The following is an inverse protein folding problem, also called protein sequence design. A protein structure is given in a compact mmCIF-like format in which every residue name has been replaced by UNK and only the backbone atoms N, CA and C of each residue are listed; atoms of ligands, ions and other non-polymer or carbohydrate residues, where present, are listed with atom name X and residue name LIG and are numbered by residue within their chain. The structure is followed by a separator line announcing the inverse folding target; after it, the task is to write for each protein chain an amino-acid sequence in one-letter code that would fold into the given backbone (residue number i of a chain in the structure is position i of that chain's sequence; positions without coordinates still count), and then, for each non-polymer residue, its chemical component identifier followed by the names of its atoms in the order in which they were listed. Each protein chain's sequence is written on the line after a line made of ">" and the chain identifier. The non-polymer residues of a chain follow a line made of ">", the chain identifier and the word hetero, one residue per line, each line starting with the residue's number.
data_IF_446458522560
#
_entry.id   IF_446458522560
#
_cell.length_a   1.000
_cell.length_b   1.000
_cell.length_c   1.000
_cell.angle_alpha   90.00
_cell.angle_beta   90.00
_cell.angle_gamma   90.00
#
_symmetry.space_group_name_H-M   'P 1'
#
loop_
_entity.id
_entity.type
_entity.pdbx_description
1 polymer ?
#
# COMPACT_ATOMS: atom_id res chain seq x y z
N UNK A 1 15.25 24.19 0.37
CA UNK A 1 15.36 23.02 -0.32
C UNK A 1 14.03 22.95 -1.12
N UNK A 2 14.31 22.39 -2.44
CA UNK A 2 13.32 22.36 -3.62
C UNK A 2 12.19 21.19 -2.67
N UNK A 3 10.91 20.89 -2.68
CA UNK A 3 10.19 20.15 -2.11
C UNK A 3 8.73 20.33 -3.07
N UNK A 4 7.82 19.14 -3.37
CA UNK A 4 6.68 19.31 -3.81
C UNK A 4 5.67 19.17 -2.93
N UNK A 5 4.37 19.73 -2.88
CA UNK A 5 3.82 20.42 -1.75
C UNK A 5 2.23 19.89 -2.12
N UNK A 6 1.45 19.73 -0.99
CA UNK A 6 0.17 20.25 -1.61
C UNK A 6 0.04 21.61 -0.66
N UNK A 7 -0.61 22.05 -1.86
CA UNK A 7 -0.71 23.82 -1.60
C UNK A 7 -1.77 24.31 -0.98
N UNK A 8 -2.96 23.68 -1.17
CA UNK A 8 -4.42 23.56 -1.14
C UNK A 8 -5.34 22.33 -1.96
N UNK A 9 -6.11 21.71 -1.71
CA UNK A 9 -7.22 21.04 -2.00
C UNK A 9 -7.23 21.05 -3.20
N UNK A 10 -6.73 20.22 -4.26
CA UNK A 10 -6.61 19.99 -5.50
C UNK A 10 -5.44 20.47 -5.94
N UNK A 11 -4.25 21.12 -5.71
CA UNK A 11 -3.39 21.89 -6.00
C UNK A 11 -2.05 21.54 -5.22
N UNK A 12 -1.28 21.66 -6.12
CA UNK A 12 -0.13 21.05 -6.05
C UNK A 12 1.19 21.75 -6.28
N UNK A 13 2.57 21.90 -6.35
CA UNK A 13 3.54 22.48 -6.92
C UNK A 13 5.07 22.27 -6.12
N UNK A 14 5.96 22.79 -6.36
CA UNK A 14 7.16 23.04 -5.98
C UNK A 14 7.42 24.50 -4.91
N UNK A 15 8.24 23.76 -3.75
CA UNK A 15 8.19 25.16 -2.69
C UNK A 15 9.58 25.03 -2.52
N UNK A 16 9.94 26.13 -1.66
CA UNK A 16 11.33 26.35 -0.98
C UNK A 16 11.32 26.09 0.50
N UNK A 17 10.94 24.85 0.78
CA UNK A 17 10.84 24.47 2.25
C UNK A 17 12.00 24.24 3.44
N UNK A 18 12.09 24.66 3.79
CA UNK A 18 12.84 24.48 5.02
C UNK A 18 13.93 22.87 5.21
N UNK A 19 15.21 23.30 5.28
CA UNK A 19 15.80 21.59 5.33
C UNK A 19 15.47 21.50 6.90
N UNK A 20 15.38 20.05 6.61
CA UNK A 20 15.23 18.91 7.95
C UNK A 20 15.97 19.46 9.20
N UNK A 21 15.81 19.22 10.31
CA UNK A 21 16.96 18.84 11.38
C UNK A 21 17.37 17.93 11.58
N UNK A 22 18.39 17.41 12.07
CA UNK A 22 18.79 16.15 12.24
C UNK A 22 18.38 15.70 13.97
N UNK A 23 18.08 14.36 13.99
CA UNK A 23 17.65 14.06 15.79
C UNK A 23 18.59 13.10 16.12
N UNK A 24 19.01 12.99 17.24
CA UNK A 24 19.68 12.02 17.90
C UNK A 24 19.61 10.28 17.44
N UNK A 25 18.71 9.88 17.00
CA UNK A 25 17.80 8.73 16.85
C UNK A 25 17.47 8.68 15.10
N UNK A 26 17.49 9.58 14.71
CA UNK A 26 16.79 10.31 13.14
C UNK A 26 18.55 10.09 11.80
N UNK A 27 17.57 10.29 11.30
CA UNK A 27 18.30 10.04 10.12
C UNK A 27 17.99 11.13 8.64
N UNK A 28 18.67 12.48 8.23
CA UNK A 28 18.73 12.48 6.94
C UNK A 28 18.94 12.48 5.93
N UNK A 29 17.73 11.66 5.06
CA UNK A 29 18.01 11.57 3.89
C UNK A 29 17.67 12.10 2.23
N UNK A 30 18.09 11.83 1.03
CA UNK A 30 18.01 12.24 0.06
C UNK A 30 17.02 11.33 -0.84
N UNK A 31 16.45 11.25 -1.41
CA UNK A 31 15.77 10.57 -2.48
C UNK A 31 16.76 9.82 -3.28
N UNK A 32 16.70 8.31 -3.46
CA UNK A 32 16.79 7.36 -5.08
C UNK A 32 16.15 7.89 -6.13
N UNK A 33 15.22 6.95 -5.72
CA UNK A 33 13.74 6.64 -6.29
C UNK A 33 12.51 6.78 -5.49
N UNK A 34 11.64 7.56 -6.15
CA UNK A 34 10.54 7.69 -5.57
C UNK A 34 8.95 7.10 -6.35
N UNK A 35 7.75 6.81 -5.93
CA UNK A 35 7.22 6.30 -6.50
C UNK A 35 5.49 7.07 -5.53
N UNK A 36 4.97 7.97 -6.76
CA UNK A 36 3.15 8.48 -6.37
C UNK A 36 2.87 6.92 -5.67
N UNK A 37 1.92 7.04 -5.10
CA UNK A 37 0.45 6.34 -4.45
C UNK A 37 -1.05 6.84 -5.14
N UNK A 38 -1.54 5.69 -4.90
CA UNK A 38 -3.41 6.34 -5.33
C UNK A 38 -3.61 7.27 -3.92
N UNK A 39 -2.95 7.14 -2.78
CA UNK A 39 -3.24 7.68 -1.74
C UNK A 39 -2.81 9.54 -1.38
N UNK A 40 -1.26 9.32 -2.11
CA UNK A 40 -1.41 10.98 -2.55
C UNK A 40 -2.38 11.39 -3.32
N UNK A 41 -2.70 10.52 -4.16
CA UNK A 41 -3.62 11.03 -5.07
C UNK A 41 -5.29 11.37 -4.44
N UNK A 42 -5.30 10.47 -3.48
CA UNK A 42 -6.49 10.75 -2.63
C UNK A 42 -6.45 12.21 -2.00
N UNK A 43 -5.09 12.19 -1.24
CA UNK A 43 -4.68 13.48 -0.40
C UNK A 43 -5.02 14.68 -1.30
N UNK A 44 -4.13 14.56 -2.67
CA UNK A 44 -4.91 16.32 -3.49
C UNK A 44 -5.69 16.50 -3.90
N UNK A 45 -6.63 15.28 -4.34
CA UNK A 45 -7.97 15.60 -5.01
C UNK A 45 -8.90 15.04 -4.75
N UNK A 46 -8.83 14.07 -3.22
CA UNK A 46 -10.00 13.85 -2.84
C UNK A 46 -10.89 15.03 -1.51
N UNK A 47 -10.30 15.55 -1.58
CA UNK A 47 -11.25 16.95 -0.79
C UNK A 47 -10.76 16.61 0.58
N UNK A 48 -10.15 16.33 1.16
CA UNK A 48 -9.68 16.43 2.45
C UNK A 48 -8.78 17.94 2.56
N UNK A 49 -8.52 18.47 3.79
CA UNK A 49 -7.81 19.62 4.04
C UNK A 49 -6.64 19.16 4.96
N UNK A 50 -5.34 19.40 3.70
CA UNK A 50 -4.00 19.33 4.75
C UNK A 50 -3.87 19.77 5.61
N UNK A 51 -3.13 19.15 6.78
CA UNK A 51 -3.18 18.94 8.26
C UNK A 51 -1.92 20.30 8.54
N UNK A 52 -1.18 20.27 7.75
CA UNK A 52 -0.50 21.59 7.87
C UNK A 52 -0.16 22.16 6.27
N UNK A 53 0.05 23.61 6.04
CA UNK A 53 0.25 24.69 4.68
C UNK A 53 1.51 24.03 4.21
N UNK A 54 1.34 24.36 2.60
CA UNK A 54 2.62 23.18 2.36
C UNK A 54 2.84 21.97 2.67
N UNK A 55 1.96 21.05 2.41
CA UNK A 55 2.56 19.93 3.35
C UNK A 55 3.44 19.13 2.30
N UNK A 56 4.76 18.45 2.12
CA UNK A 56 5.63 18.08 1.75
C UNK A 56 4.97 16.93 1.44
N UNK A 57 4.58 16.19 0.37
CA UNK A 57 3.78 14.64 -0.33
C UNK A 57 4.45 13.74 -0.38
N UNK A 58 4.20 12.48 -0.36
CA UNK A 58 4.96 11.11 -0.50
C UNK A 58 5.56 10.26 0.32
N UNK A 59 5.54 9.03 0.35
CA UNK A 59 5.46 8.09 1.28
C UNK A 59 6.20 6.43 1.18
N UNK A 60 6.49 6.55 -0.59
CA UNK A 60 7.24 5.81 -0.69
C UNK A 60 8.45 6.10 -1.55
N UNK A 61 9.56 5.55 -1.17
CA UNK A 61 10.90 5.93 -1.28
C UNK A 61 12.04 4.80 -0.56
N UNK A 62 13.11 4.43 -1.60
CA UNK A 62 14.42 4.13 -1.27
C UNK A 62 15.49 5.50 -1.38
N UNK A 63 16.09 5.45 -0.65
CA UNK A 63 16.82 6.92 -0.14
C UNK A 63 18.43 6.41 0.09
N UNK A 64 18.95 7.38 0.31
CA UNK A 64 20.65 7.28 0.64
C UNK A 64 20.68 7.84 1.79
N UNK A 65 21.39 7.63 2.83
CA UNK A 65 21.24 8.35 3.96
C UNK A 65 22.20 9.40 3.91
N UNK A 66 22.21 10.72 4.56
CA UNK A 66 23.42 11.36 4.26
C UNK A 66 24.02 12.09 5.20
N UNK A 67 23.20 12.13 6.85
CA UNK A 67 23.45 12.20 8.09
C UNK A 67 22.81 11.16 8.80
N UNK A 68 23.43 10.64 10.07
CA UNK A 68 22.95 9.58 11.08
C UNK A 68 22.95 10.32 12.35
N UNK A 69 22.00 10.04 12.82
CA UNK A 69 22.23 10.94 14.68
C UNK A 69 23.15 10.10 15.66
N UNK A 70 23.79 10.77 16.31
CA UNK A 70 25.09 10.00 17.26
C UNK A 70 24.45 8.67 18.07
N UNK A 71 23.21 8.48 18.08
CA UNK A 71 22.59 7.38 18.39
C UNK A 71 22.08 6.33 17.50
N UNK A 72 22.21 6.70 16.18
CA UNK A 72 21.87 5.40 15.60
C UNK A 72 23.04 4.75 15.44
N UNK A 73 22.33 3.09 15.05
CA UNK A 73 23.19 2.29 15.33
C UNK A 73 23.63 1.19 14.21
N UNK A 74 22.80 0.99 13.85
CA UNK A 74 22.74 0.43 12.41
C UNK A 74 22.68 0.83 11.04
N UNK A 75 22.93 1.77 10.85
CA UNK A 75 23.31 2.94 9.85
C UNK A 75 24.05 3.70 9.37
N UNK A 76 24.60 4.61 8.44
CA UNK A 76 25.37 5.34 8.28
C UNK A 76 25.04 6.16 7.25
N UNK A 77 25.99 7.36 6.76
CA UNK A 77 26.17 8.07 5.47
C UNK A 77 26.22 6.85 4.79
N UNK A 78 25.71 7.55 3.49
CA UNK A 78 26.01 6.07 1.96
C UNK A 78 25.62 5.24 2.21
N UNK A 79 24.80 5.03 3.15
CA UNK A 79 23.64 3.63 2.99
C UNK A 79 22.50 3.79 2.20
N UNK A 80 22.12 3.26 0.94
CA UNK A 80 20.91 2.92 0.62
C UNK A 80 20.27 2.15 1.06
N UNK A 81 18.66 2.56 1.51
CA UNK A 81 17.98 2.16 2.17
C UNK A 81 16.77 2.11 1.67
N UNK A 82 15.67 1.25 1.84
CA UNK A 82 14.17 1.11 1.90
C UNK A 82 13.36 1.64 3.13
N UNK A 83 12.89 2.88 2.50
CA UNK A 83 11.56 3.73 3.75
C UNK A 83 10.54 3.23 4.04
N UNK A 84 10.01 2.81 4.73
CA UNK A 84 8.69 2.12 4.59
C UNK A 84 7.61 3.02 4.44
N UNK A 85 6.60 2.72 4.05
CA UNK A 85 5.28 3.81 3.98
C UNK A 85 5.03 4.15 5.33
N UNK A 86 4.49 3.15 6.01
CA UNK A 86 4.40 3.03 7.69
C UNK A 86 5.42 2.90 8.48
N UNK A 87 5.30 3.96 8.79
CA UNK A 87 6.43 4.75 10.38
C UNK A 87 5.89 5.03 11.42
N UNK A 88 5.95 4.33 12.25
CA UNK A 88 4.79 4.53 13.26
C UNK A 88 5.70 4.59 14.04
N UNK A 89 5.03 5.56 15.51
CA UNK A 89 6.18 6.24 16.64
C UNK A 89 6.34 4.71 17.54
N UNK A 90 7.62 4.36 17.37
CA UNK A 90 8.12 3.35 17.89
C UNK A 90 8.42 3.62 19.48
N UNK A 91 8.36 4.82 19.99
CA UNK A 91 8.21 5.04 21.30
C UNK A 91 6.96 5.35 21.97
N UNK A 92 5.58 4.96 21.14
CA UNK A 92 4.24 5.13 21.78
C UNK A 92 4.22 3.48 22.70
N UNK A 93 3.73 4.37 23.70
CA UNK A 93 2.94 2.80 24.65
C UNK A 93 2.33 1.91 24.65
N UNK A 94 1.39 1.79 23.24
CA UNK A 94 0.83 1.36 22.02
C UNK A 94 1.69 0.45 21.49
N UNK A 95 2.92 0.20 21.39
CA UNK A 95 3.49 -0.67 20.56
C UNK A 95 3.91 -2.06 21.39
N UNK A 96 3.37 -1.60 23.03
CA UNK A 96 3.65 -2.90 23.94
C UNK A 96 2.49 -3.81 23.74
N UNK A 97 1.14 -2.99 23.28
CA UNK A 97 0.02 -3.65 23.14
C UNK A 97 0.01 -4.24 21.18
N UNK A 98 1.06 -4.17 20.96
CA UNK A 98 0.93 -4.16 18.97
C UNK A 98 -0.06 -3.76 18.24
N UNK A 99 -0.43 -2.08 18.98
CA UNK A 99 -1.40 -1.59 18.27
C UNK A 99 -0.22 -0.18 17.48
N UNK A 100 0.77 -0.38 16.45
CA UNK A 100 1.62 0.25 16.40
C UNK A 100 1.02 0.81 15.11
N UNK A 101 0.03 0.80 14.27
CA UNK A 101 -0.70 1.23 13.56
C UNK A 101 -1.54 2.47 13.83
N UNK A 102 -2.24 2.10 14.99
CA UNK A 102 -3.41 3.11 14.93
C UNK A 102 -3.09 3.71 16.85
N UNK A 103 -1.55 3.94 17.13
CA UNK A 103 -0.92 4.40 18.37
C UNK A 103 -1.89 5.55 18.22
N UNK A 104 -2.54 6.04 19.33
CA UNK A 104 -3.40 7.06 19.55
C UNK A 104 -4.45 7.94 18.85
N UNK A 105 -4.10 7.73 17.58
CA UNK A 105 -5.17 7.89 16.54
C UNK A 105 -5.33 7.25 15.21
N UNK A 106 -6.46 7.13 14.89
CA UNK A 106 -6.69 6.77 12.91
C UNK A 106 -5.43 6.83 12.18
N UNK A 107 -4.62 5.64 11.51
CA UNK A 107 -3.74 5.95 10.90
C UNK A 107 -2.38 6.59 11.13
N UNK A 108 -2.33 6.79 12.45
CA UNK A 108 -1.27 6.99 13.44
C UNK A 108 0.45 6.44 12.59
N UNK A 109 0.34 5.54 12.29
CA UNK A 109 1.74 4.56 11.52
C UNK A 109 1.48 4.87 10.33
N UNK A 110 0.73 6.24 9.57
CA UNK A 110 1.01 6.71 8.13
C UNK A 110 1.74 8.02 8.67
N UNK A 111 2.65 8.41 8.64
CA UNK A 111 3.02 9.83 8.67
C UNK A 111 3.55 10.24 7.71
N UNK A 112 4.04 9.87 6.81
CA UNK A 112 4.57 10.86 5.74
C UNK A 112 3.73 11.20 4.88
N UNK A 113 4.17 12.21 4.45
CA UNK A 113 2.99 13.00 3.64
C UNK A 113 1.38 13.08 4.05
N UNK A 114 1.72 12.82 5.45
CA UNK A 114 0.19 13.09 6.11
C UNK A 114 0.50 14.23 7.11
N UNK A 115 0.61 13.57 8.38
CA UNK A 115 1.18 14.30 9.27
C UNK A 115 2.45 15.05 9.86
N UNK A 116 3.49 13.95 9.33
CA UNK A 116 4.83 14.51 8.93
C UNK A 116 5.35 15.11 7.80
N UNK A 117 6.04 15.76 7.14
CA UNK A 117 6.64 16.13 5.55
C UNK A 117 7.08 14.74 5.08
N UNK A 118 6.64 14.66 3.70
CA UNK A 118 6.89 13.64 3.31
C UNK A 118 8.19 13.43 2.55
N UNK A 119 8.54 12.24 1.48
CA UNK A 119 9.26 12.07 0.91
C UNK A 119 9.84 12.80 -0.68
N UNK A 120 8.86 13.52 -1.16
CA UNK A 120 9.02 14.44 -2.35
C UNK A 120 9.53 15.96 -1.79
N UNK A 121 11.15 15.19 -1.75
CA UNK A 121 11.92 16.82 -0.80
C UNK A 121 13.44 16.57 -1.34
N UNK A 122 14.20 17.20 -1.97
CA UNK A 122 15.35 17.07 -1.88
C UNK A 122 16.04 16.36 -0.70
N UNK A 123 15.49 16.76 0.45
CA UNK A 123 15.85 16.01 1.94
C UNK A 123 14.91 15.61 2.61
N UNK A 124 14.83 14.92 3.44
CA UNK A 124 13.75 14.67 4.63
C UNK A 124 14.27 14.00 5.77
N UNK A 125 13.55 13.67 6.63
CA UNK A 125 14.02 13.35 8.28
C UNK A 125 13.41 11.94 8.13
N UNK A 126 13.76 10.82 8.90
CA UNK A 126 13.75 10.11 9.50
C UNK A 126 13.75 9.64 11.08
N UNK A 127 13.33 9.97 11.78
CA UNK A 127 12.88 10.24 13.22
C UNK A 127 13.78 9.24 13.67
N UNK A 128 13.34 8.00 13.77
CA UNK A 128 13.62 6.64 14.51
C UNK A 128 14.39 5.76 13.34
N UNK A 129 15.74 6.11 12.83
CA UNK A 129 16.20 5.35 11.87
C UNK A 129 16.67 3.46 11.92
N UNK A 130 17.12 3.23 13.26
CA UNK A 130 17.41 1.65 13.34
C UNK A 130 15.91 1.06 13.36
N UNK A 131 15.00 1.24 13.72
CA UNK A 131 13.54 0.96 13.55
C UNK A 131 12.79 1.39 12.34
N UNK A 132 13.15 2.37 11.89
CA UNK A 132 11.96 2.46 10.48
C UNK A 132 13.04 1.79 9.03
N UNK A 133 14.12 2.48 8.85
CA UNK A 133 14.49 1.90 7.92
C UNK A 133 15.25 0.45 7.44
N UNK A 134 14.98 0.20 6.67
CA UNK A 134 15.25 -1.33 6.22
C UNK A 134 16.18 -1.72 4.95
N UNK A 135 17.43 -2.50 5.62
CA UNK A 135 18.74 -2.75 4.76
C UNK A 135 17.96 -3.34 3.20
N UNK A 136 18.67 -3.22 2.23
CA UNK A 136 18.48 -3.79 0.42
C UNK A 136 19.40 -4.52 0.43
N UNK A 137 18.81 -5.81 0.52
CA UNK A 137 19.94 -7.23 0.45
C UNK A 137 20.80 -7.05 -0.94
N UNK A 138 21.85 -7.41 -1.04
CA UNK A 138 22.64 -8.08 -2.57
C UNK A 138 21.57 -8.39 -3.27
N UNK A 139 21.47 -7.91 -4.46
CA UNK A 139 20.92 -8.86 -5.46
C UNK A 139 19.72 -7.91 -5.53
N UNK A 140 19.17 -7.38 -4.61
CA UNK A 140 17.56 -6.90 -4.96
C UNK A 140 17.82 -5.83 -5.91
N UNK A 141 16.85 -5.16 -6.88
CA UNK A 141 16.95 -4.02 -7.49
C UNK A 141 16.23 -2.99 -7.09
N UNK A 142 16.63 -1.82 -7.44
CA UNK A 142 16.06 -0.52 -7.07
C UNK A 142 14.40 -0.57 -7.27
N UNK A 143 13.78 -1.14 -8.03
CA UNK A 143 12.44 -1.26 -8.85
C UNK A 143 11.80 -2.25 -7.67
N UNK A 144 12.53 -3.55 -7.11
CA UNK A 144 12.58 -4.67 -6.06
C UNK A 144 12.06 -3.82 -5.12
N UNK A 145 13.04 -3.28 -4.20
CA UNK A 145 13.00 -2.14 -2.90
C UNK A 145 11.98 -0.96 -3.27
N UNK A 146 11.81 -0.50 -4.06
CA UNK A 146 11.00 0.42 -3.93
C UNK A 146 9.46 0.02 -4.01
N UNK A 147 8.71 -1.04 -5.03
CA UNK A 147 7.62 -1.62 -4.62
C UNK A 147 7.31 -2.41 -3.83
N UNK A 148 8.60 -3.19 -2.44
CA UNK A 148 8.48 -3.61 -1.01
C UNK A 148 8.21 -2.70 -0.16
N UNK A 149 8.37 -1.25 -0.17
CA UNK A 149 8.06 -0.15 0.64
C UNK A 149 6.46 -0.07 1.42
N UNK A 150 5.85 -0.08 0.41
CA UNK A 150 4.69 -0.05 0.68
C UNK A 150 3.90 -1.06 -0.22
N UNK A 151 3.88 -1.20 -1.32
CA UNK A 151 2.99 -2.20 -2.48
C UNK A 151 2.65 -3.43 -2.20
N UNK A 152 3.99 -4.35 -1.77
CA UNK A 152 4.57 -5.28 -1.74
C UNK A 152 3.51 -5.57 0.13
N UNK A 153 4.08 -4.67 1.16
CA UNK A 153 3.83 -5.33 2.33
C UNK A 153 2.21 -4.83 2.41
N UNK A 154 1.63 -4.10 2.27
CA UNK A 154 0.11 -3.58 1.76
C UNK A 154 -0.82 -4.89 1.57
N UNK A 155 -0.32 -5.22 0.13
CA UNK A 155 -1.16 -6.41 -0.66
C UNK A 155 -1.31 -7.55 0.05
N UNK A 156 0.00 -7.86 0.91
CA UNK A 156 0.39 -9.31 1.79
C UNK A 156 -0.31 -9.07 3.42
N UNK A 157 -0.47 -7.79 4.09
CA UNK A 157 -1.36 -7.81 5.03
C UNK A 157 -3.35 -7.95 4.33
N UNK A 158 -3.22 -7.53 3.34
CA UNK A 158 -4.39 -8.30 3.15
C UNK A 158 -4.67 -9.79 3.03
N UNK A 159 -3.69 -10.24 2.09
CA UNK A 159 -3.49 -11.50 2.06
C UNK A 159 -3.41 -12.41 3.80
N UNK A 160 -2.78 -11.65 4.63
CA UNK A 160 -2.34 -12.22 5.65
C UNK A 160 -3.92 -11.89 6.95
N UNK A 161 -4.93 -11.16 6.79
CA UNK A 161 -5.92 -10.70 6.85
C UNK A 161 -6.89 -11.52 6.78
N UNK A 162 -7.02 -12.16 5.02
CA UNK A 162 -8.08 -12.86 4.51
C UNK A 162 -8.20 -14.11 5.11
N UNK A 163 -7.34 -14.66 6.49
CA UNK A 163 -7.17 -15.61 6.98
C UNK A 163 -6.78 -16.99 6.06
N UNK A 164 -5.95 -16.84 4.55
CA UNK A 164 -6.22 -17.68 3.62
C UNK A 164 -5.65 -18.96 4.35
N UNK A 165 -6.84 -20.40 3.92
CA UNK A 165 -5.69 -21.97 4.13
C UNK A 165 -5.84 -22.60 2.98
N UNK A 166 -4.77 -23.96 2.74
CA UNK A 166 -4.69 -24.18 1.61
C UNK A 166 -5.97 -24.65 1.23
N UNK A 167 -5.74 -24.92 -0.10
CA UNK A 167 -7.56 -25.03 -0.71
C UNK A 167 -8.15 -23.94 -0.82
N UNK A 168 -8.35 -23.03 0.12
CA UNK A 168 -9.42 -21.72 -0.33
C UNK A 168 -9.52 -21.25 -1.72
N UNK A 169 -10.87 -20.88 -1.52
CA UNK A 169 -10.94 -19.96 -3.00
C UNK A 169 -11.31 -18.35 -2.28
N UNK A 170 -10.61 -17.78 -2.88
CA UNK A 170 -10.06 -16.52 -2.72
C UNK A 170 -10.65 -15.07 -3.94
N UNK A 171 -11.39 -14.12 -3.54
CA UNK A 171 -11.42 -13.26 -4.40
C UNK A 171 -10.52 -11.73 -3.97
N UNK A 172 -10.21 -11.40 -4.70
CA UNK A 172 -9.07 -10.27 -4.58
C UNK A 172 -10.20 -9.07 -5.81
N UNK A 173 -11.10 -7.79 -4.88
CA UNK A 173 -11.75 -7.05 -5.32
C UNK A 173 -10.21 -5.57 -5.21
N UNK A 174 -10.57 -5.20 -6.84
CA UNK A 174 -9.41 -4.31 -7.46
C UNK A 174 -7.57 -5.12 -7.38
N UNK A 175 -7.54 -5.28 -8.76
CA UNK A 175 -6.18 -5.51 -8.90
C UNK A 175 -5.40 -4.22 -9.75
N UNK A 176 -5.45 -3.37 -9.06
CA UNK A 176 -4.30 -2.17 -8.92
C UNK A 176 -3.15 -2.97 -8.43
N UNK A 177 -2.35 -2.12 -8.22
CA UNK A 177 -0.47 -2.61 -7.27
C UNK A 177 -0.97 -3.35 -6.36
N UNK A 178 -1.89 -2.83 -5.15
CA UNK A 178 -2.09 -3.47 -4.16
C UNK A 178 -2.93 -4.45 -4.33
N UNK A 179 -3.99 -4.77 -5.21
CA UNK A 179 -4.25 -6.48 -5.38
C UNK A 179 -3.15 -7.24 -6.34
N UNK A 180 -2.68 -6.36 -7.03
CA UNK A 180 -2.03 -8.01 -7.95
C UNK A 180 -0.59 -8.31 -6.49
N UNK A 181 -0.39 -7.87 -5.71
CA UNK A 181 0.63 -8.30 -4.73
C UNK A 181 -0.65 -8.94 -3.75
N UNK A 182 -1.70 -8.86 -3.66
CA UNK A 182 -2.64 -9.44 -2.83
C UNK A 182 -2.74 -11.17 -3.49
N UNK A 183 -2.80 -10.88 -4.64
CA UNK A 183 -3.06 -12.20 -5.46
C UNK A 183 -2.19 -12.97 -5.43
N UNK A 184 -0.35 -12.34 -5.26
CA UNK A 184 0.98 -13.05 -5.23
C UNK A 184 0.82 -13.90 -3.70
N UNK A 185 0.42 -12.94 -2.61
CA UNK A 185 0.27 -13.29 -1.29
C UNK A 185 -0.49 -14.16 -0.91
N UNK A 186 -2.09 -14.18 -1.63
CA UNK A 186 -2.96 -15.13 -1.49
C UNK A 186 -2.19 -16.87 -2.28
N UNK A 187 -1.85 -16.60 -2.97
CA UNK A 187 -1.24 -17.84 -3.70
C UNK A 187 -0.15 -18.40 -2.91
N UNK A 188 0.54 -17.74 -2.20
CA UNK A 188 1.94 -17.75 -1.14
C UNK A 188 1.52 -18.81 -0.19
N UNK A 189 -0.34 -18.19 0.22
CA UNK A 189 -0.66 -18.66 1.61
C UNK A 189 -1.33 -19.89 1.04
N UNK A 190 -1.21 -20.49 -0.32
CA UNK A 190 -1.94 -21.84 -0.47
C UNK A 190 -3.43 -21.67 -1.07
N UNK A 191 -3.64 -21.04 -1.44
CA UNK A 191 -5.28 -20.63 -2.07
C UNK A 191 -5.08 -21.24 -3.85
N UNK A 192 -6.36 -22.26 -3.69
CA UNK A 192 -6.37 -23.34 -4.50
C UNK A 192 -6.84 -22.40 -5.83
N UNK A 193 -7.95 -21.58 -5.39
CA UNK A 193 -8.22 -20.30 -6.31
C UNK A 193 -8.75 -19.10 -6.39
N UNK A 194 -7.96 -18.52 -7.01
CA UNK A 194 -7.77 -17.12 -6.91
C UNK A 194 -8.35 -16.11 -8.09
N UNK A 195 -9.71 -15.63 -8.12
CA UNK A 195 -10.50 -14.60 -8.74
C UNK A 195 -10.29 -13.48 -8.20
N UNK A 196 -9.46 -12.88 -9.45
CA UNK A 196 -8.90 -11.35 -9.43
C UNK A 196 -10.30 -10.71 -10.16
N UNK A 197 -10.68 -9.76 -9.63
CA UNK A 197 -11.63 -8.44 -10.06
C UNK A 197 -10.94 -7.27 -10.63
N UNK A 198 -11.16 -7.22 -11.88
CA UNK A 198 -10.58 -5.90 -12.16
C UNK A 198 -10.91 -6.07 -13.71
N UNK A 199 -10.61 -5.01 -14.75
CA UNK A 199 -11.00 -4.84 -15.86
C UNK A 199 -9.56 -3.93 -17.25
N UNK A 200 -8.25 -3.49 -16.61
CA UNK A 200 -7.17 -2.77 -16.82
C UNK A 200 -6.57 -4.03 -17.68
N UNK A 201 -6.36 -4.09 -18.84
CA UNK A 201 -5.35 -5.22 -19.60
C UNK A 201 -4.33 -5.34 -18.80
N UNK A 202 -3.32 -4.63 -18.90
CA UNK A 202 -2.20 -4.94 -18.05
C UNK A 202 -2.30 -5.53 -16.84
N UNK A 203 -2.96 -4.83 -16.11
CA UNK A 203 -3.20 -5.53 -14.54
C UNK A 203 -3.95 -7.11 -15.05
N UNK A 204 -5.05 -7.02 -15.56
CA UNK A 204 -4.77 -8.74 -16.15
C UNK A 204 -3.97 -9.43 -16.72
N UNK A 205 -3.26 -8.85 -16.81
CA UNK A 205 -1.87 -10.43 -17.21
C UNK A 205 -1.37 -10.31 -16.51
N UNK A 206 -0.70 -9.26 -15.38
CA UNK A 206 -0.03 -9.32 -14.25
C UNK A 206 -0.72 -10.08 -13.55
N UNK A 207 -2.24 -10.08 -12.92
CA UNK A 207 -2.82 -10.85 -11.99
C UNK A 207 -2.57 -12.40 -12.57
N UNK A 208 -2.75 -12.57 -13.37
CA UNK A 208 -2.60 -13.96 -14.20
C UNK A 208 -1.31 -14.91 -14.07
N UNK A 209 -0.09 -13.77 -14.23
CA UNK A 209 1.30 -14.06 -13.99
C UNK A 209 0.89 -14.27 -12.21
N UNK A 210 1.12 -13.30 -11.49
CA UNK A 210 0.89 -13.14 -10.21
C UNK A 210 -0.04 -14.48 -9.63
N UNK A 211 -0.46 -15.30 -10.24
CA UNK A 211 -1.04 -16.19 -9.72
C UNK A 211 -2.72 -16.63 -9.67
N UNK A 212 -3.28 -15.27 -10.47
CA UNK A 212 -5.44 -15.40 -10.28
C UNK A 212 -5.54 -16.66 -11.28
N UNK A 213 -6.37 -17.47 -11.23
CA UNK A 213 -7.02 -18.43 -11.57
C UNK A 213 -8.55 -18.35 -12.76
N UNK A 214 -8.42 -16.74 -12.30
CA UNK A 214 -9.94 -16.53 -13.24
C UNK A 214 -10.01 -15.34 -12.72
N UNK A 215 -10.29 -14.44 -13.93
CA UNK A 215 -10.70 -12.70 -13.79
C UNK A 215 -12.36 -12.71 -13.88
N UNK A 216 -12.46 -12.12 -13.04
CA UNK A 216 -13.67 -11.21 -13.39
C UNK A 216 -14.04 -9.93 -13.83
N UNK A 217 -14.23 -9.47 -14.79
CA UNK A 217 -14.15 -7.93 -15.39
C UNK A 217 -15.99 -7.59 -14.97
N UNK A 218 -15.53 -6.52 -14.01
CA UNK A 218 -16.75 -5.84 -13.16
C UNK A 218 -17.42 -5.14 -14.07
N UNK A 219 -17.15 -4.52 -15.42
CA UNK A 219 -18.15 -4.01 -16.41
C UNK A 219 -19.07 -5.60 -17.11
N UNK A 220 -18.93 -6.54 -17.00
CA UNK A 220 -19.31 -7.47 -17.39
C UNK A 220 -20.68 -8.41 -17.03
N UNK A 221 -21.05 -7.57 -15.84
CA UNK A 221 -22.32 -7.53 -15.31
C UNK A 221 -21.83 -7.93 -13.57
N UNK A 222 -22.91 -8.03 -13.03
CA UNK A 222 -22.52 -8.13 -11.21
C UNK A 222 -22.08 -9.27 -10.93
N UNK A 223 -20.90 -9.01 -9.74
CA UNK A 223 -19.66 -9.76 -10.06
C UNK A 223 -19.93 -10.78 -8.31
N UNK A 224 -20.68 -10.35 -7.91
CA UNK A 224 -21.45 -10.74 -6.70
C UNK A 224 -22.04 -12.08 -7.28
N UNK A 225 -23.04 -12.00 -8.03
CA UNK A 225 -23.84 -13.65 -8.76
C UNK A 225 -22.80 -14.19 -9.49
N UNK A 226 -21.67 -13.72 -9.80
CA UNK A 226 -20.49 -14.29 -10.78
C UNK A 226 -19.58 -14.85 -9.76
N UNK A 227 -19.59 -14.58 -9.27
CA UNK A 227 -18.91 -15.42 -7.44
C UNK A 227 -19.58 -15.96 -7.20
N UNK A 228 -20.60 -16.44 -6.56
CA UNK A 228 -21.37 -16.97 -6.32
C UNK A 228 -22.04 -18.36 -7.33
N UNK A 229 -22.16 -17.98 -8.56
CA UNK A 229 -22.14 -19.00 -9.43
C UNK A 229 -21.13 -19.99 -9.42
N UNK A 230 -19.47 -19.12 -9.42
CA UNK A 230 -18.46 -20.25 -9.79
C UNK A 230 -17.92 -21.03 -7.90
N UNK A 231 -18.67 -20.42 -7.16
CA UNK A 231 -18.55 -20.98 -5.86
C UNK A 231 -19.93 -21.97 -5.73
N UNK A 232 -20.49 -22.63 -6.58
CA UNK A 232 -21.94 -23.16 -6.59
C UNK A 232 -23.10 -23.23 -5.03
N UNK A 233 -23.00 -21.36 -5.36
CA UNK A 233 -24.06 -20.56 -4.36
C UNK A 233 -23.43 -20.36 -3.02
N UNK A 234 -21.98 -20.90 -2.70
CA UNK A 234 -21.83 -21.16 -0.88
C UNK A 234 -20.86 -19.71 -0.73
N UNK A 235 -20.83 -18.96 -2.07
CA UNK A 235 -19.64 -17.95 -1.55
C UNK A 235 -18.07 -18.32 -1.97
N UNK A 236 -17.39 -17.42 -1.57
CA UNK A 236 -15.87 -17.44 -1.33
C UNK A 236 -15.81 -17.58 0.08
N UNK A 237 -13.76 -18.18 0.81
CA UNK A 237 -13.63 -18.35 1.66
C UNK A 237 -13.19 -17.01 2.47
N UNK A 238 -12.59 -16.23 1.23
CA UNK A 238 -12.51 -15.57 1.75
C UNK A 238 -12.21 -14.42 0.51
N UNK A 239 -12.24 -12.68 0.83
CA UNK A 239 -12.13 -11.37 0.20
C UNK A 239 -11.13 -10.72 0.52
N UNK A 240 -10.45 -10.61 -0.41
CA UNK A 240 -9.90 -9.50 0.06
C UNK A 240 -10.19 -7.81 -0.89
N UNK A 241 -9.88 -6.35 -0.10
CA UNK A 241 -10.68 -5.61 -0.91
C UNK A 241 -9.40 -4.25 -0.68
N UNK A 242 -8.70 -4.26 -2.59
CA UNK A 242 -7.78 -3.44 -2.48
C UNK A 242 -8.08 -2.08 -3.34
N UNK A 243 -9.39 -2.17 -3.86
CA UNK A 243 -9.70 -0.91 -4.41
C UNK A 243 -11.33 -1.00 -4.38
N UNK A 244 -12.27 0.02 -5.27
CA UNK A 244 -13.27 0.46 -5.42
C UNK A 244 -13.77 1.36 -4.76
N UNK A 245 -15.27 1.24 -4.83
CA UNK A 245 -15.85 2.22 -4.09
C UNK A 245 -16.27 1.79 -3.28
N UNK A 246 -17.67 2.49 -2.38
CA UNK A 246 -18.11 2.29 -0.91
C UNK A 246 -18.49 0.73 -0.91
N UNK A 247 -19.30 0.60 -2.63
CA UNK A 247 -20.13 -0.70 -2.67
C UNK A 247 -19.32 -1.70 -2.62
N UNK A 248 -18.23 -2.03 -2.84
CA UNK A 248 -16.79 -3.09 -2.72
C UNK A 248 -17.13 -3.53 -1.53
N UNK A 249 -17.26 -2.98 -0.24
CA UNK A 249 -17.69 -3.23 1.08
C UNK A 249 -18.82 -4.55 1.45
N UNK A 250 -19.80 -4.03 0.91
CA UNK A 250 -20.74 -4.87 0.79
C UNK A 250 -21.06 -6.20 0.13
N UNK A 251 -20.12 -5.53 -1.47
CA UNK A 251 -19.94 -6.98 -2.13
C UNK A 251 -19.56 -7.97 -1.84
N UNK A 252 -18.04 -7.49 -1.07
CA UNK A 252 -17.47 -8.41 -0.32
C UNK A 252 -18.06 -9.05 0.71
N UNK A 253 -19.00 -8.33 1.48
CA UNK A 253 -20.00 -9.18 2.62
C UNK A 253 -20.68 -10.12 1.75
N UNK A 254 -21.31 -9.86 0.66
CA UNK A 254 -22.09 -11.12 0.11
C UNK A 254 -21.57 -11.81 -0.96
N UNK A 255 -20.24 -11.74 -0.69
CA UNK A 255 -19.30 -12.90 -2.08
C UNK A 255 -19.05 -14.03 -1.01
N UNK A 256 -18.75 -14.04 0.24
CA UNK A 256 -18.19 -14.68 1.33
C UNK A 256 -18.90 -15.15 1.93
N UNK A 257 -19.03 -16.89 2.11
CA UNK A 257 -19.85 -17.64 2.67
C UNK A 257 -20.05 -17.35 4.15
N UNK A 258 -21.18 -18.31 4.52
CA UNK A 258 -21.97 -18.09 5.73
C UNK A 258 -20.51 -18.95 6.69
N UNK A 259 -21.09 -18.01 8.20
CA UNK A 259 -20.17 -19.02 9.28
C UNK A 259 -18.69 -19.03 9.16
N UNK A 260 -17.73 -19.24 8.57
CA UNK A 260 -16.61 -18.70 8.82
C UNK A 260 -16.11 -17.94 7.33
N UNK A 261 -16.65 -17.37 6.00
CA UNK A 261 -15.96 -16.65 5.62
C UNK A 261 -15.48 -15.05 5.86
N UNK A 262 -14.10 -14.66 5.18
CA UNK A 262 -13.47 -13.86 5.99
C UNK A 262 -13.38 -12.48 4.64
N UNK A 263 -13.13 -11.51 5.38
CA UNK A 263 -13.49 -10.02 4.66
C UNK A 263 -12.18 -9.63 4.90
N UNK A 264 -11.15 -9.33 4.49
CA UNK A 264 -9.93 -8.09 4.32
C UNK A 264 -10.09 -6.81 3.85
N UNK A 265 -9.71 -5.97 4.17
CA UNK A 265 -9.82 -4.61 3.82
C UNK A 265 -8.86 -4.11 3.90
N UNK A 266 -7.87 -3.45 2.74
CA UNK A 266 -6.67 -2.90 2.80
C UNK A 266 -6.67 -1.96 2.01
N UNK A 267 -7.81 -1.08 2.40
CA UNK A 267 -8.30 -0.43 0.74
C UNK A 267 -8.83 0.90 1.68
N UNK A 268 -8.68 1.64 1.00
CA UNK A 268 -8.79 3.46 1.38
C UNK A 268 -10.09 3.82 1.12
N UNK A 269 -11.19 3.72 1.25
CA UNK A 269 -12.65 4.70 1.48
C UNK A 269 -12.04 5.95 1.85
N UNK A 270 -12.76 6.61 0.67
CA UNK A 270 -12.27 8.03 1.23
C UNK A 270 -13.79 8.62 1.30
N UNK A 271 -13.65 10.37 1.95
CA UNK A 271 -15.18 10.84 2.06
C UNK A 271 -15.64 10.49 3.74
N UNK A 272 -16.78 11.15 4.12
CA UNK A 272 -17.67 11.21 5.24
C UNK A 272 -18.73 10.19 5.81
N UNK A 273 -18.69 9.28 4.94
CA UNK A 273 -20.43 8.57 4.83
C UNK A 273 -20.47 7.23 5.71
N UNK A 274 -20.84 6.18 5.53
CA UNK A 274 -20.88 4.87 6.12
C UNK A 274 -21.01 4.13 4.93
N UNK A 275 -19.56 2.78 5.21
CA UNK A 275 -19.96 1.94 4.39
C UNK A 275 -20.96 1.08 4.70
N UNK A 276 -21.75 1.02 3.42
CA UNK A 276 -22.97 -0.03 3.80
C UNK A 276 -22.39 -1.56 4.24
N UNK A 277 -22.98 -2.20 5.57
CA UNK A 277 -23.46 -3.39 5.71
C UNK A 277 -24.56 -4.13 5.54
N UNK A 278 -24.19 -4.96 4.75
CA UNK A 278 -26.23 -5.72 3.63
C UNK A 278 -26.52 -6.34 5.11
N UNK A 279 -27.68 -6.29 5.19
CA UNK A 279 -28.58 -6.94 6.17
C UNK A 279 -28.46 -8.49 5.81
N UNK A 280 -28.85 -8.89 4.81
CA UNK A 280 -29.63 -9.90 4.66
C UNK A 280 -28.36 -11.26 4.83
N UNK A 281 -27.23 -10.52 3.56
CA UNK A 281 -26.39 -11.90 3.40
C UNK A 281 -25.06 -11.20 4.95
N UNK A 282 -25.36 -10.80 5.87
CA UNK A 282 -24.79 -10.48 6.88
C UNK A 282 -25.36 -11.18 7.84
N UNK A 283 -26.37 -11.76 7.65
CA UNK A 283 -27.32 -12.71 8.73
C UNK A 283 -28.05 -12.03 9.50
N UNK A 284 -28.67 -10.32 9.04
CA UNK A 284 -29.06 -9.68 10.35
C UNK A 284 -27.92 -9.23 11.19
N UNK A 285 -26.65 -9.67 10.98
CA UNK A 285 -25.93 -9.22 11.63
C UNK A 285 -24.90 -10.39 12.38
N UNK A 286 -25.55 -11.40 12.16
CA UNK A 286 -25.53 -12.91 12.72
C UNK A 286 -25.10 -14.22 12.22
N UNK A 287 -23.89 -13.14 10.77
CA UNK A 287 -24.02 -14.66 9.76
C UNK A 287 -22.34 -15.40 9.88
N UNK A 288 -22.18 -14.89 11.28
CA UNK A 288 -20.54 -15.54 11.70
C UNK A 288 -19.70 -15.30 10.73
N UNK A 289 -19.53 -14.37 9.42
CA UNK A 289 -18.56 -13.79 9.07
C UNK A 289 -17.16 -12.82 9.81
N UNK A 290 -16.45 -13.08 8.91
CA UNK A 290 -14.96 -11.88 9.67
C UNK A 290 -14.74 -11.21 9.04
N UNK A 291 -14.75 -9.77 9.40
CA UNK A 291 -14.48 -8.67 8.92
C UNK A 291 -13.68 -7.85 9.63
N UNK A 292 -11.97 -7.90 9.17
CA UNK A 292 -10.55 -7.44 8.85
C UNK A 292 -10.46 -5.72 8.54
N UNK A 293 -10.30 -5.55 8.88
CA UNK A 293 -9.84 -4.02 8.79
C UNK A 293 -8.33 -3.19 8.95
N UNK A 294 -7.89 -3.27 8.41
CA UNK A 294 -6.54 -2.97 8.55
C UNK A 294 -5.84 -1.91 7.97
N UNK A 295 -4.79 -1.12 8.51
CA UNK A 295 -3.34 -0.50 8.13
C UNK A 295 -2.34 -1.15 7.65
N UNK A 296 -1.58 -0.88 6.59
CA UNK A 296 -1.13 -2.04 6.04
C UNK A 296 0.58 -2.47 7.40
N UNK A 297 0.70 -3.26 7.51
CA UNK A 297 2.13 -3.16 8.30
C UNK A 297 3.17 -2.51 7.84
N UNK A 298 3.83 -2.00 8.62
CA UNK A 298 5.11 -1.63 8.35
C UNK A 298 6.49 -1.45 9.24
N UNK A 299 7.22 -0.32 9.05
CA UNK A 299 9.10 -1.02 9.90
C UNK A 299 9.54 -1.82 9.78
N UNK A 300 11.06 -1.50 9.86
CA UNK A 300 12.12 -2.03 9.25
C UNK A 300 11.69 -3.44 9.52
N UNK A 301 11.76 -4.35 10.34
CA UNK A 301 11.47 -5.90 10.46
C UNK A 301 10.43 -6.42 9.48
N UNK A 302 9.43 -6.05 9.28
CA UNK A 302 8.47 -6.33 8.15
C UNK A 302 8.86 -5.92 6.36
N UNK A 303 9.34 -4.73 6.07
CA UNK A 303 10.08 -4.16 4.63
C UNK A 303 11.09 -5.38 4.62
N UNK A 304 12.32 -5.74 5.38
CA UNK A 304 13.37 -6.85 5.00
C UNK A 304 12.76 -8.02 4.81
N UNK A 305 11.68 -8.59 5.60
CA UNK A 305 10.91 -9.76 5.36
C UNK A 305 10.20 -9.79 3.46
N UNK A 306 9.90 -8.50 3.10
CA UNK A 306 9.18 -8.51 2.14
C UNK A 306 10.54 -8.21 0.80
N UNK A 307 11.69 -7.49 1.01
CA UNK A 307 12.43 -7.76 0.53
C UNK A 307 13.19 -9.05 0.32
N UNK A 308 13.57 -9.78 1.25
CA UNK A 308 13.87 -11.32 1.15
C UNK A 308 13.51 -11.73 0.63
N UNK A 309 11.34 -11.70 0.14
CA UNK A 309 10.72 -12.36 -0.50
C UNK A 309 10.67 -12.11 -2.10
N UNK A 310 11.41 -11.16 -2.53
CA UNK A 310 11.45 -10.46 -3.87
C UNK A 310 13.36 -11.10 -3.96
N UNK A 311 14.65 -10.95 -2.81
CA UNK A 311 15.67 -11.67 -3.18
C UNK A 311 15.65 -12.95 -3.44
N UNK A 312 14.72 -13.93 -2.90
CA UNK A 312 14.83 -15.44 -3.12
C UNK A 312 13.96 -15.64 -4.64
N UNK A 313 13.50 -14.42 -5.45
CA UNK A 313 12.69 -15.13 -6.67
C UNK A 313 10.95 -15.64 -6.00
N UNK A 314 10.59 -15.24 -4.67
CA UNK A 314 9.18 -16.00 -4.70
C UNK A 314 8.08 -14.76 -5.23
N UNK A 315 8.55 -13.42 -5.06
CA UNK A 315 7.74 -12.42 -6.27
C UNK A 315 8.30 -11.84 -7.09
N UNK A 316 7.65 -11.16 -7.71
CA UNK A 316 8.53 -10.38 -8.95
C UNK A 316 7.96 -9.25 -8.50
N UNK A 317 7.89 -7.94 -7.62
CA UNK A 317 7.16 -6.82 -7.72
C UNK A 317 7.65 -5.49 -8.35
N UNK A 318 9.00 -6.12 -9.33
CA UNK A 318 9.41 -5.05 -10.16
C UNK A 318 8.74 -4.91 -11.94
N UNK A 319 7.49 -5.89 -11.84
CA UNK A 319 6.72 -5.92 -12.98
C UNK A 319 5.74 -5.42 -12.57
N UNK A 320 5.47 -4.64 -11.46
CA UNK A 320 4.92 -3.39 -11.31
C UNK A 320 5.09 -2.29 -11.87
N UNK A 321 6.52 -1.94 -11.87
CA UNK A 321 7.12 -0.67 -12.23
C UNK A 321 7.10 -0.75 -13.86
N UNK A 322 5.67 0.02 -14.54
CA UNK A 322 5.60 -0.28 -15.55
C UNK A 322 5.94 1.28 -16.62
N UNK A 323 6.51 2.28 -15.61
CA UNK A 323 6.83 3.56 -16.17
C UNK A 323 7.61 3.97 -15.49
N UNK A 324 9.06 4.38 -15.91
CA UNK A 324 9.82 4.98 -15.33
C UNK A 324 10.17 6.26 -16.13
N UNK A 325 10.45 7.73 -14.66
CA UNK A 325 10.61 8.92 -15.39
C UNK A 325 11.99 9.36 -14.60
N UNK A 326 12.63 9.98 -15.39
CA UNK A 326 13.96 10.33 -14.83
C UNK A 326 14.40 11.67 -14.28
N UNK A 327 14.53 11.99 -13.33
CA UNK A 327 14.88 13.43 -12.58
C UNK A 327 13.80 13.85 -11.29
N UNK A 328 14.35 14.50 -10.56
CA UNK A 328 13.32 15.19 -9.20
C UNK A 328 12.22 15.93 -9.83
N UNK A 329 12.41 16.75 -11.01
CA UNK A 329 11.54 17.85 -11.67
C UNK A 329 10.26 16.73 -12.06
N UNK A 330 10.00 15.48 -12.12
CA UNK A 330 9.45 14.52 -12.85
C UNK A 330 8.00 14.18 -11.86
N UNK A 331 8.24 13.91 -11.03
CA UNK A 331 7.32 13.79 -9.72
C UNK A 331 5.89 14.51 -9.76
N UNK A 332 6.11 15.28 -10.65
CA UNK A 332 4.73 16.30 -10.33
C UNK A 332 3.83 15.55 -11.75
N UNK A 333 4.25 15.41 -13.09
CA UNK A 333 4.30 14.20 -13.69
C UNK A 333 3.78 12.49 -13.53
N UNK A 334 4.61 12.40 -12.65
CA UNK A 334 4.61 11.03 -12.27
C UNK A 334 3.08 11.10 -11.09
N UNK A 335 2.88 12.05 -10.62
CA UNK A 335 1.50 12.07 -9.52
C UNK A 335 0.12 12.27 -10.34
N UNK A 336 0.32 13.14 -11.11
CA UNK A 336 -0.64 13.01 -12.71
C UNK A 336 -1.20 11.95 -13.34
N UNK A 337 0.06 11.04 -13.69
CA UNK A 337 -0.35 9.82 -14.36
C UNK A 337 -0.89 8.99 -13.52
N UNK A 338 -0.28 8.45 -12.23
CA UNK A 338 -1.17 8.23 -11.00
C UNK A 338 -2.73 8.38 -10.81
N UNK A 339 -2.98 10.00 -11.18
CA UNK A 339 -4.52 10.19 -11.02
C UNK A 339 -5.16 9.47 -12.68
N UNK A 340 -4.51 9.88 -13.54
CA UNK A 340 -4.68 9.92 -14.96
C UNK A 340 -5.02 8.40 -15.45
N UNK A 341 -3.99 7.13 -14.86
CA UNK A 341 -4.01 5.99 -15.42
C UNK A 341 -4.30 5.86 -16.82
N UNK A 342 -2.92 6.20 -17.68
CA UNK A 342 -2.85 5.94 -18.55
C UNK A 342 -2.81 4.68 -19.18
N UNK A 343 -3.26 4.02 -20.37
CA UNK A 343 -3.29 2.91 -21.37
C UNK A 343 -1.83 1.92 -20.92
N UNK A 344 -1.24 0.75 -20.27
CA UNK A 344 -0.90 0.30 -19.75
C UNK A 344 -0.20 0.86 -18.42
N UNK A 345 -0.51 1.85 -17.72
CA UNK A 345 0.37 2.23 -16.22
C UNK A 345 -0.45 1.07 -15.25
N UNK A 346 0.74 0.65 -14.50
CA UNK A 346 -0.10 0.01 -13.52
C UNK A 346 0.85 0.86 -12.17
N UNK A 347 2.42 0.82 -11.98
CA UNK A 347 2.84 2.05 -11.17
C UNK A 347 4.02 2.82 -12.42
N UNK A 348 3.95 3.74 -11.50
CA UNK A 348 5.21 4.92 -11.93
C UNK A 348 5.95 4.80 -10.87
N UNK A 349 7.21 4.97 -11.23
CA UNK A 349 8.57 4.97 -10.45
C UNK A 349 9.42 6.27 -10.86
N UNK A 350 9.84 7.44 -10.33
CA UNK A 350 10.68 8.43 -10.65
C UNK A 350 12.05 8.26 -10.16
N UNK A 351 12.85 7.96 -10.85
CA UNK A 351 14.64 7.86 -10.82
C UNK A 351 15.06 9.08 -10.68
N UNK A 352 15.63 9.49 -9.36
CA UNK A 352 16.58 10.39 -9.00
C UNK A 352 17.79 10.46 -8.94
#
# INVERSE_FOLDING_TARGET
>A
MNSFVLIEPGKVGWHDSPEPELTPYGAILRPVAVAPCTSDVHTVFGGGSPKAPNLILGHECVAEILEAGELVRDFKAGDVVAVPAITPDWRALSIQEHNFNHAGAPFSGHQLGRSQPGVFAEKFLIPDADTTLANIPEGVTLEQALMCVDVVTTGFTGAEFADIKFGDTVVVLGIGPIGLMAVAGARLLGAARIIAVGSRAKCVELAKEFGATDILNYKDGDIVERVKEMTGGIGADSVVICGGRDEAFSQAVDMVRYGIGTVSNVNYFGGTGNLPFPKFSGGRGMAGKTIHTELAKGGRARIERMLKMAQYGRITPEKLVTHTLHGFDKIEEALYMMRDKPEGLVKVMVRI
#
